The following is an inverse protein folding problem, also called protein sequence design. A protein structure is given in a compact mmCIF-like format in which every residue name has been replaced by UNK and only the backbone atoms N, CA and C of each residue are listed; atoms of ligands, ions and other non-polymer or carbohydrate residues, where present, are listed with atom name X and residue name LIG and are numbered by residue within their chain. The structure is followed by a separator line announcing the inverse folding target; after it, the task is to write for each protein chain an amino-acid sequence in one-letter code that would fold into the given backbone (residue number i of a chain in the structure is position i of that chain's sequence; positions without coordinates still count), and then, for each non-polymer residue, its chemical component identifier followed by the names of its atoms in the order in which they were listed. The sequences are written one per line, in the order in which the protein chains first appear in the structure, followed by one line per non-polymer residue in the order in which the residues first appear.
data_IF_668062188785
#
_entry.id   IF_668062188785
#
_cell.length_a   1.000
_cell.length_b   1.000
_cell.length_c   1.000
_cell.angle_alpha   90.00
_cell.angle_beta   90.00
_cell.angle_gamma   90.00
#
_symmetry.space_group_name_H-M   'P 1'
#
loop_
_entity.id
_entity.type
_entity.pdbx_description
1 polymer ?
#
# COMPACT_ATOMS: atom_id res chain seq x y z
N UNK A 1 6.80 -12.16 -30.19
CA UNK A 1 7.43 -11.59 -29.91
C UNK A 1 7.43 -10.18 -30.29
N UNK A 2 7.56 -10.03 -31.49
CA UNK A 2 7.79 -8.81 -32.22
C UNK A 2 6.11 -7.74 -32.26
N UNK A 3 5.17 -8.72 -31.78
CA UNK A 3 3.72 -8.14 -31.55
C UNK A 3 3.88 -6.58 -30.27
N UNK A 4 4.62 -7.08 -29.12
CA UNK A 4 4.79 -6.40 -28.20
C UNK A 4 5.61 -5.13 -28.18
N UNK A 5 6.76 -5.38 -29.20
CA UNK A 5 7.93 -4.46 -29.67
C UNK A 5 7.20 -3.25 -30.18
N UNK A 6 6.01 -3.37 -31.04
CA UNK A 6 5.53 -2.70 -32.01
C UNK A 6 4.73 -1.79 -31.36
N UNK A 7 4.84 -2.41 -30.01
CA UNK A 7 3.44 -0.92 -29.20
C UNK A 7 4.53 -0.17 -28.17
N UNK A 8 5.55 -0.45 -28.37
CA UNK A 8 6.57 0.79 -27.93
C UNK A 8 7.49 1.43 -28.53
N UNK A 9 7.12 1.54 -29.51
CA UNK A 9 8.10 2.17 -30.93
C UNK A 9 6.87 3.09 -31.03
N UNK A 10 7.03 5.11 -30.99
CA UNK A 10 6.43 6.01 -30.95
C UNK A 10 5.45 6.03 -32.35
N UNK A 11 6.05 5.70 -33.68
CA UNK A 11 6.02 6.09 -34.69
C UNK A 11 4.61 5.27 -34.98
N UNK A 12 4.18 4.14 -34.38
CA UNK A 12 3.56 2.91 -34.31
C UNK A 12 2.47 2.15 -33.44
N UNK A 13 1.71 3.65 -32.76
CA UNK A 13 0.95 3.58 -31.55
C UNK A 13 -0.10 3.16 -32.42
N UNK A 14 -0.45 1.69 -32.50
CA UNK A 14 -1.83 1.37 -32.84
C UNK A 14 -2.79 2.02 -31.88
N UNK A 15 -3.70 3.27 -32.38
CA UNK A 15 -4.42 3.42 -30.90
C UNK A 15 -5.70 2.44 -30.74
N UNK A 16 -6.31 1.48 -32.08
CA UNK A 16 -6.88 0.67 -32.24
C UNK A 16 -6.65 -0.49 -31.29
N UNK A 17 -5.07 -0.59 -30.80
CA UNK A 17 -4.55 -1.57 -30.25
C UNK A 17 -4.94 -1.37 -28.06
N UNK A 18 -4.85 -0.06 -28.40
CA UNK A 18 -5.15 0.35 -26.84
C UNK A 18 -6.31 -0.23 -26.66
N UNK A 19 -7.02 -0.20 -25.80
CA UNK A 19 -8.78 -0.54 -25.64
C UNK A 19 -9.19 0.36 -25.00
N UNK A 20 -9.31 1.61 -26.12
CA UNK A 20 -9.51 2.99 -26.14
C UNK A 20 -10.55 2.99 -26.24
N UNK A 21 -12.15 2.48 -25.05
CA UNK A 21 -13.68 2.60 -25.20
C UNK A 21 -13.68 4.31 -24.93
N UNK A 22 -13.62 4.36 -25.99
CA UNK A 22 -14.24 5.60 -26.52
C UNK A 22 -13.90 7.08 -26.20
N UNK A 23 -13.01 8.60 -26.97
CA UNK A 23 -12.74 9.76 -26.52
C UNK A 23 -13.01 10.34 -25.03
N UNK A 24 -11.99 10.07 -24.75
CA UNK A 24 -12.35 10.84 -23.11
C UNK A 24 -12.09 10.70 -21.53
N UNK A 25 -12.53 9.34 -21.49
CA UNK A 25 -12.71 8.61 -20.38
C UNK A 25 -11.58 7.70 -19.73
N UNK A 26 -11.04 8.10 -18.74
CA UNK A 26 -10.01 7.41 -18.42
C UNK A 26 -10.26 5.61 -18.06
N UNK A 27 -9.71 4.58 -18.52
CA UNK A 27 -9.80 3.70 -18.29
C UNK A 27 -8.69 2.86 -17.56
N UNK A 28 -9.11 1.54 -16.78
CA UNK A 28 -8.09 1.03 -16.23
C UNK A 28 -7.05 0.70 -17.14
N UNK A 29 -6.92 0.35 -18.39
CA UNK A 29 -5.41 0.29 -19.08
C UNK A 29 -4.62 1.75 -19.17
N UNK A 30 -5.11 2.71 -19.12
CA UNK A 30 -4.02 3.91 -18.75
C UNK A 30 -4.12 4.05 -17.62
N UNK A 31 -4.49 3.81 -16.66
CA UNK A 31 -3.82 3.47 -15.50
C UNK A 31 -2.59 2.80 -14.98
N UNK A 32 -3.20 1.71 -14.87
CA UNK A 32 -1.83 0.66 -15.44
C UNK A 32 -0.52 0.72 -16.04
N UNK A 33 -1.06 1.65 -17.25
CA UNK A 33 0.64 2.29 -17.97
C UNK A 33 1.06 2.89 -17.22
N UNK A 34 0.03 4.00 -16.13
CA UNK A 34 0.33 5.55 -15.66
C UNK A 34 1.32 4.87 -14.65
N UNK A 35 0.92 3.66 -13.84
CA UNK A 35 1.16 3.02 -12.81
C UNK A 35 2.81 2.56 -12.74
N UNK A 36 3.16 2.19 -14.71
CA UNK A 36 3.91 1.46 -14.76
C UNK A 36 5.77 2.54 -15.19
N UNK A 37 4.86 3.64 -15.05
CA UNK A 37 5.61 5.02 -15.41
C UNK A 37 6.00 5.64 -14.36
N UNK A 38 5.36 5.78 -13.33
CA UNK A 38 5.28 6.49 -12.39
C UNK A 38 6.03 6.07 -11.15
N UNK A 39 7.55 5.12 -11.31
CA UNK A 39 8.53 5.14 -10.75
C UNK A 39 8.15 5.09 -9.53
N UNK A 40 7.20 3.96 -9.21
CA UNK A 40 7.01 3.47 -7.21
C UNK A 40 8.14 3.30 -6.78
N UNK A 41 8.44 3.68 -5.66
CA UNK A 41 9.44 2.43 -4.78
C UNK A 41 9.04 1.27 -4.15
N UNK A 42 9.31 0.34 -4.32
CA UNK A 42 9.30 -1.09 -3.75
C UNK A 42 8.46 -0.96 -2.63
N UNK A 43 7.88 0.15 -1.19
CA UNK A 43 7.24 -0.03 -0.65
C UNK A 43 6.03 0.55 -1.11
N UNK A 44 5.66 1.83 -2.13
CA UNK A 44 4.73 1.65 -2.73
C UNK A 44 3.64 0.77 -3.50
N UNK A 45 4.79 0.42 -4.34
CA UNK A 45 4.09 -0.93 -5.19
C UNK A 45 3.90 -2.22 -4.16
N UNK A 46 3.98 -2.35 -3.59
CA UNK A 46 3.81 -3.32 -2.63
C UNK A 46 2.23 -2.96 -1.74
N UNK A 47 1.94 -1.95 -1.02
CA UNK A 47 1.03 -1.21 -0.71
C UNK A 47 -0.09 -1.12 -1.58
N UNK A 48 0.30 -0.58 -2.90
CA UNK A 48 -1.26 -0.95 -4.09
C UNK A 48 -1.19 -2.10 -4.56
N UNK A 49 -0.66 -2.85 -4.58
CA UNK A 49 -0.72 -4.48 -4.45
C UNK A 49 -1.13 -4.85 -3.35
N UNK A 50 -1.83 -5.03 -2.22
CA UNK A 50 -2.32 -5.12 -0.76
C UNK A 50 -3.52 -4.56 -0.82
N UNK A 51 -3.33 -3.26 -0.51
CA UNK A 51 -5.15 -2.12 -1.28
C UNK A 51 -5.83 -2.05 -2.11
N UNK A 52 -5.10 -2.09 -3.40
CA UNK A 52 -6.34 -1.88 -4.86
C UNK A 52 -5.87 -3.29 -5.43
N UNK A 53 -5.12 -4.33 -5.59
CA UNK A 53 -4.71 -4.95 -6.29
C UNK A 53 -5.36 -6.62 -6.13
N UNK A 54 -6.12 -6.40 -4.90
CA UNK A 54 -6.40 -7.72 -4.18
C UNK A 54 -5.46 -8.77 -3.99
N UNK A 55 -4.09 -8.27 -3.73
CA UNK A 55 -3.24 -9.02 -3.07
C UNK A 55 -3.17 -9.10 -1.39
N UNK A 56 -4.19 -8.40 -0.79
CA UNK A 56 -4.80 -8.15 0.73
C UNK A 56 -5.03 -9.91 1.32
N UNK A 57 -4.61 -11.10 0.87
CA UNK A 57 -4.80 -12.11 1.83
C UNK A 57 -4.14 -12.22 3.28
N UNK A 58 -4.19 -12.74 4.11
CA UNK A 58 -3.81 -13.32 5.77
C UNK A 58 -2.34 -13.12 5.70
N UNK A 59 -1.69 -13.78 4.37
CA UNK A 59 -0.18 -14.75 4.49
C UNK A 59 0.36 -13.55 4.00
N UNK A 60 0.47 -12.75 2.90
CA UNK A 60 0.85 -12.08 2.46
C UNK A 60 1.00 -10.23 3.42
N UNK A 61 0.06 -10.44 4.30
CA UNK A 61 -0.04 -9.17 5.26
C UNK A 61 1.09 -9.56 6.46
N UNK A 62 1.02 -10.79 6.72
CA UNK A 62 1.94 -11.48 7.41
C UNK A 62 3.24 -11.45 6.91
N UNK A 63 3.97 -12.03 5.52
CA UNK A 63 4.94 -11.96 5.09
C UNK A 63 5.89 -10.19 5.07
N UNK A 64 4.52 -9.82 4.77
CA UNK A 64 5.11 -8.20 4.45
C UNK A 64 5.20 -7.46 5.65
N UNK A 65 4.64 -7.71 6.53
CA UNK A 65 4.66 -7.36 8.03
C UNK A 65 6.05 -7.74 8.59
N UNK A 66 6.53 -8.87 8.21
CA UNK A 66 7.86 -9.05 8.98
C UNK A 66 8.69 -8.53 8.05
N UNK A 67 8.93 -8.32 6.77
CA UNK A 67 9.73 -7.52 6.27
C UNK A 67 9.71 -5.89 6.15
N UNK A 68 8.26 -5.55 7.05
CA UNK A 68 8.32 -3.84 7.08
C UNK A 68 8.54 -3.31 8.17
N UNK A 69 8.67 -4.63 9.31
CA UNK A 69 9.71 -4.52 10.42
C UNK A 69 10.64 -3.96 10.36
N UNK A 70 11.48 -4.03 9.65
CA UNK A 70 12.48 -3.72 9.33
C UNK A 70 13.03 -2.20 8.76
N UNK A 71 11.99 -1.66 8.60
CA UNK A 71 11.99 -0.12 8.65
C UNK A 71 11.56 0.60 9.57
N UNK A 72 11.19 -0.17 10.60
CA UNK A 72 10.77 0.39 12.07
C UNK A 72 11.36 0.02 13.06
N UNK A 73 12.27 -1.03 13.03
CA UNK A 73 12.82 -1.61 14.30
C UNK A 73 13.47 -0.84 14.53
N UNK A 74 14.48 0.07 14.45
CA UNK A 74 14.93 1.12 15.18
C UNK A 74 14.56 2.43 15.79
N UNK A 75 13.54 2.82 14.82
CA UNK A 75 12.67 3.89 15.90
C UNK A 75 11.96 2.95 17.23
N UNK A 76 11.20 1.77 16.71
CA UNK A 76 10.81 1.45 18.12
C UNK A 76 11.82 0.77 19.45
N UNK A 77 13.27 0.51 18.88
CA UNK A 77 14.27 0.53 20.10
C UNK A 77 14.30 1.77 20.72
N UNK A 78 14.76 2.91 19.85
CA UNK A 78 14.90 4.33 20.51
C UNK A 78 14.15 4.73 21.05
N UNK A 79 12.49 4.77 21.06
CA UNK A 79 11.15 4.58 21.50
C UNK A 79 11.25 3.55 23.15
N UNK A 80 12.29 2.68 22.95
CA UNK A 80 12.28 2.18 24.12
C UNK A 80 10.89 0.89 24.40
N UNK A 81 10.39 0.85 22.88
CA UNK A 81 9.18 -0.34 22.86
C UNK A 81 10.13 -1.55 23.05
N UNK A 82 9.01 -2.53 23.98
CA UNK A 82 9.59 -4.18 23.89
C UNK A 82 9.19 -4.95 22.95
N UNK A 83 10.66 -5.45 22.65
CA UNK A 83 10.85 -5.83 21.01
C UNK A 83 9.34 -7.05 20.96
N UNK A 84 8.77 -7.83 22.31
CA UNK A 84 7.33 -8.69 21.86
C UNK A 84 6.51 -7.86 20.90
N UNK A 85 6.25 -6.47 21.16
CA UNK A 85 4.96 -5.52 20.56
C UNK A 85 5.35 -5.13 18.91
N UNK A 86 6.91 -5.52 18.50
CA UNK A 86 7.44 -4.76 17.74
C UNK A 86 6.17 -4.81 16.11
N UNK A 87 6.73 -6.68 16.08
CA UNK A 87 5.57 -7.17 14.73
C UNK A 87 4.37 -6.98 14.98
N UNK A 88 3.40 -7.08 16.40
CA UNK A 88 2.27 -6.93 16.40
C UNK A 88 2.12 -5.42 15.80
N UNK A 89 2.51 -4.16 16.40
CA UNK A 89 2.25 -3.02 16.10
C UNK A 89 2.45 -2.94 14.31
N UNK A 90 3.32 -3.62 13.51
CA UNK A 90 3.43 -3.56 12.55
C UNK A 90 1.93 -4.01 11.15
N UNK A 91 2.10 -5.08 12.40
CA UNK A 91 1.04 -6.11 11.66
C UNK A 91 -0.84 -5.59 11.82
N UNK A 92 -0.34 -4.97 12.70
CA UNK A 92 -1.98 -4.23 12.97
C UNK A 92 -2.26 -3.00 12.31
N UNK A 93 -1.37 -1.77 12.27
CA UNK A 93 -1.40 -0.74 11.06
C UNK A 93 -1.68 -1.83 9.76
N UNK A 94 -0.75 -2.70 9.24
CA UNK A 94 -1.04 -2.76 8.38
C UNK A 94 -2.29 -3.56 7.60
N UNK A 95 -3.16 -4.23 8.91
CA UNK A 95 -4.35 -5.03 8.60
C UNK A 95 -5.52 -3.55 8.82
N UNK A 96 -5.43 -2.68 9.03
CA UNK A 96 -5.74 -1.42 9.15
C UNK A 96 -5.58 -0.66 8.51
N UNK A 97 -4.59 -0.93 7.54
CA UNK A 97 -4.48 -0.25 6.18
C UNK A 97 -5.13 -0.86 4.91
N UNK A 98 -5.03 -2.35 4.88
CA UNK A 98 -5.33 -3.03 3.70
C UNK A 98 -6.58 -3.91 3.83
N UNK A 99 -6.91 -4.33 4.80
CA UNK A 99 -8.26 -5.65 5.16
C UNK A 99 -9.06 -4.87 5.87
N UNK A 100 -9.78 -3.54 6.35
CA UNK A 100 -10.65 -3.27 7.56
C UNK A 100 -11.53 -2.71 6.09
N UNK A 101 -12.92 -2.93 6.74
CA UNK A 101 -14.16 -1.57 5.90
C UNK A 101 -14.12 -0.86 5.72
N UNK A 102 -14.42 -0.02 5.08
CA UNK A 102 -14.75 1.81 5.37
C UNK A 102 -16.00 1.92 6.41
N UNK A 103 -16.08 1.33 7.05
CA UNK A 103 -16.77 1.59 8.32
C UNK A 103 -15.93 0.85 9.84
N UNK A 104 -14.93 0.42 9.45
CA UNK A 104 -14.08 0.18 10.68
C UNK A 104 -13.52 1.41 11.39
N UNK A 105 -13.78 0.91 12.63
CA UNK A 105 -13.68 2.08 13.78
C UNK A 105 -11.94 1.27 14.65
N UNK A 106 -10.95 2.22 14.07
CA UNK A 106 -9.82 1.76 15.32
C UNK A 106 -9.95 1.72 16.48
N UNK A 107 -10.58 1.23 17.53
CA UNK A 107 -10.76 0.85 18.76
C UNK A 107 -9.63 -0.17 19.40
N UNK A 108 -9.42 0.46 20.53
CA UNK A 108 -8.51 -0.86 21.37
C UNK A 108 -8.57 -2.11 21.56
N UNK A 109 -10.47 -1.97 21.18
CA UNK A 109 -10.76 -3.93 21.25
C UNK A 109 -10.65 -4.76 19.81
N UNK A 110 -10.75 -3.56 19.12
CA UNK A 110 -10.82 -4.30 17.53
C UNK A 110 -9.00 -4.69 17.49
N UNK A 111 -8.40 -3.52 17.82
CA UNK A 111 -6.94 -3.96 17.78
C UNK A 111 -6.31 -5.23 18.71
N UNK A 112 -6.85 -5.09 19.69
CA UNK A 112 -6.99 -6.42 20.61
C UNK A 112 -7.21 -7.69 19.97
N UNK A 113 -8.06 -7.86 18.83
CA UNK A 113 -8.27 -9.20 18.34
C UNK A 113 -7.52 -9.41 16.77
N UNK A 114 -6.54 -8.28 17.17
CA UNK A 114 -5.68 -8.29 15.70
C UNK A 114 -4.35 -8.81 16.39
N UNK A 115 -4.37 -7.63 17.24
CA UNK A 115 -2.78 -8.22 17.94
C UNK A 115 -2.75 -9.05 18.42
N UNK A 116 -3.74 -10.09 18.91
CA UNK A 116 -3.83 -11.08 20.62
C UNK A 116 -2.78 -10.60 21.58
N UNK A 117 -3.14 -8.99 21.66
CA UNK A 117 -2.84 -8.74 23.29
C UNK A 117 -4.09 -7.94 23.44
N UNK A 118 -3.87 -8.07 25.03
CA UNK A 118 -5.39 -7.41 25.32
C UNK A 118 -5.46 -6.19 25.38
N UNK A 119 -6.46 -5.41 25.71
CA UNK A 119 -7.08 -3.83 24.90
C UNK A 119 -6.21 -2.83 25.94
N UNK A 120 -5.96 -3.33 26.73
CA UNK A 120 -5.02 -2.76 28.14
C UNK A 120 -3.65 -2.30 27.15
N UNK A 121 -2.78 -3.82 27.09
CA UNK A 121 -1.99 -3.53 26.64
C UNK A 121 -1.54 -2.58 25.21
N UNK A 122 -2.53 -2.68 24.33
CA UNK A 122 -2.57 -2.35 23.59
C UNK A 122 -2.76 -0.53 23.46
N UNK A 123 -3.22 -0.34 24.19
CA UNK A 123 -3.62 0.80 25.12
C UNK A 123 -2.63 1.78 25.53
N UNK A 124 -1.75 1.26 26.28
CA UNK A 124 -0.23 1.51 26.97
C UNK A 124 0.85 1.37 26.43
N UNK A 125 0.97 0.44 25.33
CA UNK A 125 2.32 -0.06 25.15
C UNK A 125 2.50 0.19 23.17
N UNK A 126 0.66 0.06 22.33
CA UNK A 126 1.24 -0.06 20.86
C UNK A 126 0.15 1.05 20.37
N UNK A 127 -0.59 1.79 21.01
CA UNK A 127 -1.64 2.17 20.39
C UNK A 127 -1.00 3.58 19.58
N UNK A 128 -0.23 4.41 19.88
CA UNK A 128 0.59 5.31 19.51
C UNK A 128 1.35 4.79 18.42
N UNK A 129 1.88 4.07 18.62
CA UNK A 129 3.27 3.66 17.82
C UNK A 129 2.32 2.66 16.46
N UNK A 130 1.31 2.17 16.53
CA UNK A 130 -0.05 1.54 15.43
C UNK A 130 -0.38 2.61 14.59
N UNK A 131 -0.80 4.11 15.14
CA UNK A 131 -0.94 5.02 14.79
C UNK A 131 -0.07 5.72 13.74
N UNK A 132 1.18 5.87 14.37
CA UNK A 132 2.24 5.94 13.80
C UNK A 132 2.62 5.85 12.36
N UNK A 133 2.94 4.32 12.85
CA UNK A 133 3.51 3.37 11.43
C UNK A 133 1.95 3.45 10.36
N UNK A 134 1.13 3.55 11.19
CA UNK A 134 -0.36 3.94 9.81
C UNK A 134 -0.29 5.03 9.07
N UNK A 135 0.20 5.95 9.88
CA UNK A 135 0.09 7.22 9.09
C UNK A 135 0.88 7.94 7.82
N UNK A 136 2.51 6.92 8.27
CA UNK A 136 3.92 6.96 7.08
C UNK A 136 3.08 5.56 6.13
N UNK A 137 2.61 4.76 6.20
CA UNK A 137 2.11 3.75 5.58
C UNK A 137 0.71 4.61 4.38
N UNK A 138 -0.07 5.61 4.54
CA UNK A 138 -0.91 6.19 4.39
C UNK A 138 0.20 7.56 3.73
N UNK A 139 0.88 8.40 4.23
CA UNK A 139 1.87 9.04 3.48
C UNK A 139 2.79 8.36 2.16
N UNK A 140 2.91 7.32 2.34
CA UNK A 140 3.77 6.75 1.72
C UNK A 140 2.68 6.09 0.57
N UNK A 141 1.35 5.56 0.46
CA UNK A 141 0.19 5.42 -0.59
C UNK A 141 0.08 6.58 -1.32
N UNK A 142 -0.42 7.95 -0.71
CA UNK A 142 -0.65 8.90 -1.00
C UNK A 142 0.30 9.63 -2.18
N UNK A 143 1.29 9.85 -1.68
CA UNK A 143 3.13 9.72 -2.47
C UNK A 143 2.55 8.83 -3.48
N UNK A 144 2.18 7.94 -3.72
CA UNK A 144 2.45 6.57 -4.99
C UNK A 144 1.31 7.42 -5.62
N UNK A 145 -0.07 7.69 -4.94
CA UNK A 145 -1.52 8.31 -6.01
C UNK A 145 -1.10 9.50 -6.95
N UNK A 146 -0.28 10.05 -6.03
CA UNK A 146 0.14 11.37 -6.65
C UNK A 146 0.86 11.65 -7.84
N UNK A 147 2.25 10.44 -7.68
CA UNK A 147 2.93 10.27 -9.27
C UNK A 147 2.27 9.74 -10.09
N UNK A 148 1.27 8.63 -9.74
CA UNK A 148 0.20 8.00 -10.67
C UNK A 148 -0.24 8.78 -11.39
N UNK A 149 -1.23 9.53 -10.62
CA UNK A 149 -1.90 10.66 -11.03
C UNK A 149 -0.95 11.87 -12.04
N UNK A 150 0.00 12.01 -11.57
CA UNK A 150 1.07 12.90 -12.19
C UNK A 150 0.88 12.07 -13.63
N UNK A 151 1.46 10.86 -13.75
CA UNK A 151 1.86 10.40 -14.90
C UNK A 151 0.25 10.02 -16.20
N UNK A 152 -0.82 9.91 -15.66
CA UNK A 152 -2.37 10.40 -15.70
C UNK A 152 -2.05 11.74 -17.04
N UNK A 153 -1.90 12.61 -15.89
CA UNK A 153 -2.43 13.61 -16.27
C UNK A 153 -1.00 14.77 -17.19
N UNK A 154 -0.11 14.36 -16.88
CA UNK A 154 0.73 15.28 -17.79
C UNK A 154 1.69 13.88 -18.94
N UNK A 155 0.89 13.08 -19.37
CA UNK A 155 1.04 12.25 -20.08
C UNK A 155 0.00 12.93 -21.61
N UNK A 156 -0.15 14.21 -21.34
CA UNK A 156 -0.81 14.76 -22.81
C UNK A 156 0.10 16.03 -23.56
#
# INVERSE_FOLDING_TARGET
MEKYLRLLNPKTTNYDAIPSGNHGALTAADVCIAMSYAKLTPLQDNLFRLKYLGANNIENVELFSKLLLTKYQDKFIQAGVNMIYHLPIVRVALVEFCLVSADYKPTERNREIISGFSDTTVRNHMKRHIDNVLADLKQACELGEEKIIKQVYCSK
#
